data_IF_626318452379
#
_entry.id   IF_626318452379
#
_cell.length_a   1.000
_cell.length_b   1.000
_cell.length_c   1.000
_cell.angle_alpha   90.00
_cell.angle_beta   90.00
_cell.angle_gamma   90.00
#
_symmetry.space_group_name_H-M   'P 1'
#
loop_
_entity.id
_entity.type
_entity.pdbx_description
1 polymer ?
#
# COMPACT_ATOMS: atom_id res chain seq x y z
N UNK A 1 33.61 -17.66 -37.79
CA UNK A 1 33.80 -16.38 -36.74
C UNK A 1 33.03 -16.66 -35.47
N UNK A 2 33.40 -16.56 -34.44
CA UNK A 2 32.61 -16.22 -32.93
C UNK A 2 32.49 -14.60 -32.85
N UNK A 3 31.32 -14.32 -32.94
CA UNK A 3 30.51 -12.93 -32.50
C UNK A 3 30.25 -13.02 -31.08
N UNK A 4 30.97 -12.06 -30.02
CA UNK A 4 30.88 -11.82 -28.93
C UNK A 4 29.72 -11.10 -28.49
N UNK A 5 28.50 -10.48 -27.82
CA UNK A 5 28.26 -9.81 -27.10
C UNK A 5 28.59 -9.08 -26.04
N UNK A 6 28.94 -7.57 -25.73
CA UNK A 6 29.36 -6.99 -24.86
C UNK A 6 28.08 -6.04 -24.08
N UNK A 7 27.51 -6.33 -22.56
CA UNK A 7 26.71 -5.86 -22.07
C UNK A 7 27.53 -4.85 -20.67
N UNK A 8 26.91 -3.55 -20.82
CA UNK A 8 27.04 -2.84 -19.87
C UNK A 8 26.15 -3.14 -18.88
N UNK A 9 26.65 -3.44 -17.78
CA UNK A 9 25.70 -3.88 -16.42
C UNK A 9 25.74 -2.87 -15.31
N UNK A 10 26.61 -1.47 -15.90
CA UNK A 10 26.74 -0.37 -14.75
C UNK A 10 25.10 0.58 -14.31
N UNK A 11 24.32 0.22 -15.49
CA UNK A 11 23.08 0.65 -15.15
C UNK A 11 21.47 -0.35 -15.89
N UNK A 12 20.82 -0.86 -14.76
CA UNK A 12 19.70 -1.68 -15.26
C UNK A 12 18.96 -1.14 -15.42
N UNK A 13 17.55 -1.20 -16.41
CA UNK A 13 15.94 -1.12 -16.59
C UNK A 13 15.39 -2.09 -15.56
N UNK A 14 15.19 -1.63 -14.50
CA UNK A 14 13.68 -2.58 -13.85
C UNK A 14 12.60 -1.88 -14.23
N UNK A 15 11.63 -3.03 -14.55
CA UNK A 15 10.13 -2.96 -15.34
C UNK A 15 9.32 -3.68 -14.20
N UNK A 16 8.16 -2.46 -13.03
CA UNK A 16 7.74 -2.91 -12.58
C UNK A 16 6.39 -3.06 -12.75
N UNK A 17 5.23 -3.54 -12.78
CA UNK A 17 3.55 -3.92 -13.28
C UNK A 17 2.41 -3.78 -12.55
N UNK A 18 2.58 -2.54 -12.04
CA UNK A 18 0.61 -2.13 -11.39
C UNK A 18 -0.46 -1.72 -12.13
N UNK A 19 -1.35 -2.01 -11.03
CA UNK A 19 -2.79 -1.71 -11.66
C UNK A 19 -2.85 -0.75 -12.18
N UNK A 20 -3.77 0.12 -13.36
CA UNK A 20 -4.26 1.23 -14.05
C UNK A 20 -5.11 2.23 -12.66
N UNK A 21 -5.54 1.91 -11.56
CA UNK A 21 -5.57 2.43 -10.62
C UNK A 21 -4.72 3.37 -9.62
N UNK A 22 -3.60 2.40 -9.31
CA UNK A 22 -2.27 2.69 -8.70
C UNK A 22 -1.69 3.74 -9.77
N UNK A 23 -1.40 3.43 -10.76
CA UNK A 23 -0.32 4.25 -12.11
C UNK A 23 -1.06 5.36 -11.85
N UNK A 24 -1.86 5.53 -11.76
CA UNK A 24 -2.82 7.39 -11.82
C UNK A 24 -2.25 8.20 -10.23
N UNK A 25 -2.02 7.28 -9.47
CA UNK A 25 -1.40 7.84 -8.22
C UNK A 25 0.69 8.31 -8.54
N UNK A 26 1.12 7.52 -9.58
CA UNK A 26 2.16 7.40 -9.77
C UNK A 26 3.08 8.62 -11.10
N UNK A 27 4.16 9.36 -10.55
CA UNK A 27 4.65 10.14 -11.21
C UNK A 27 6.04 9.99 -11.75
N UNK A 28 6.66 10.53 -12.49
CA UNK A 28 7.90 10.11 -12.94
C UNK A 28 8.90 11.28 -11.97
N UNK A 29 9.82 10.50 -11.17
CA UNK A 29 10.63 11.24 -10.02
C UNK A 29 10.20 10.87 -8.66
N UNK A 30 8.91 9.67 -8.68
CA UNK A 30 8.93 9.42 -7.56
C UNK A 30 10.08 8.39 -7.18
N UNK A 31 9.98 8.26 -5.68
CA UNK A 31 11.23 7.56 -5.13
C UNK A 31 10.75 5.71 -4.94
N UNK A 32 11.65 5.25 -5.20
CA UNK A 32 11.32 3.75 -4.98
C UNK A 32 12.56 3.29 -4.77
N UNK A 33 12.20 2.08 -3.85
CA UNK A 33 13.21 0.96 -3.50
C UNK A 33 13.19 -0.34 -3.97
N UNK A 34 13.99 -0.98 -4.57
CA UNK A 34 14.77 -2.33 -4.46
C UNK A 34 14.62 -3.15 -4.17
N UNK A 35 14.19 -4.20 -4.32
CA UNK A 35 14.76 -5.20 -3.38
C UNK A 35 14.65 -6.70 -3.80
N UNK A 36 15.05 -7.15 -3.18
CA UNK A 36 15.07 -9.10 -3.28
C UNK A 36 13.59 -9.48 -2.82
N UNK A 37 12.99 -11.17 -2.94
CA UNK A 37 11.57 -10.77 -2.64
C UNK A 37 11.71 -11.64 -1.27
N UNK A 38 12.80 -12.38 -1.55
CA UNK A 38 13.35 -13.24 -0.29
C UNK A 38 14.68 -12.80 0.52
N UNK A 39 15.23 -11.91 0.17
CA UNK A 39 15.97 -10.77 0.90
C UNK A 39 15.70 -9.39 0.85
N UNK A 40 14.84 -9.04 1.89
CA UNK A 40 15.02 -7.87 1.45
C UNK A 40 15.62 -6.73 2.41
N UNK A 41 16.78 -7.07 2.84
CA UNK A 41 18.22 -6.47 3.43
C UNK A 41 18.71 -5.99 2.50
N UNK A 42 18.85 -6.07 1.28
CA UNK A 42 19.17 -5.61 0.08
C UNK A 42 18.46 -4.74 -0.90
N UNK A 43 18.50 -3.91 -0.30
CA UNK A 43 18.44 -2.72 -1.00
C UNK A 43 18.76 -1.86 -1.73
N UNK A 44 18.16 -1.07 -3.31
CA UNK A 44 19.06 -0.07 -3.83
C UNK A 44 17.73 0.59 -3.58
N UNK A 45 18.35 2.32 -3.95
CA UNK A 45 17.06 3.04 -4.24
C UNK A 45 17.33 3.65 -5.67
N UNK A 46 16.30 4.35 -5.94
CA UNK A 46 16.20 4.97 -7.36
C UNK A 46 14.89 5.95 -7.09
N UNK A 47 14.39 6.24 -8.84
CA UNK A 47 13.36 7.06 -8.85
C UNK A 47 12.59 6.37 -10.28
N UNK A 48 11.48 6.45 -10.33
CA UNK A 48 10.76 6.02 -11.55
C UNK A 48 11.08 7.02 -12.97
N UNK A 49 11.18 6.37 -13.76
CA UNK A 49 12.18 7.11 -15.14
C UNK A 49 11.04 7.45 -16.05
N UNK A 50 10.51 6.71 -15.82
CA UNK A 50 9.04 6.56 -17.35
C UNK A 50 7.62 5.94 -17.00
N UNK A 51 6.46 6.08 -16.68
CA UNK A 51 4.95 5.57 -16.54
C UNK A 51 5.01 5.70 -18.37
N UNK A 52 4.83 3.99 -18.59
CA UNK A 52 4.22 3.58 -19.71
C UNK A 52 2.55 3.79 -19.74
N UNK A 53 1.52 4.84 -20.29
CA UNK A 53 0.42 5.10 -20.34
C UNK A 53 0.03 3.75 -20.88
N UNK A 54 0.25 3.22 -22.04
CA UNK A 54 -0.61 2.06 -22.65
C UNK A 54 -0.61 0.92 -21.17
N UNK A 55 -1.61 0.22 -21.23
CA UNK A 55 -1.89 -0.95 -20.88
C UNK A 55 -1.11 -2.16 -21.47
N UNK A 56 -0.61 -3.24 -20.96
CA UNK A 56 -0.12 -4.41 -21.29
C UNK A 56 -1.25 -5.23 -21.80
N UNK A 57 -1.38 -5.46 -23.14
CA UNK A 57 -2.57 -6.29 -23.80
C UNK A 57 -2.70 -7.81 -23.24
N UNK A 58 -1.55 -8.43 -22.34
CA UNK A 58 -1.72 -9.25 -21.93
C UNK A 58 -2.22 -9.56 -20.27
N UNK A 59 -1.62 -8.66 -19.58
CA UNK A 59 -2.26 -8.72 -17.82
C UNK A 59 -2.98 -7.29 -17.34
N UNK A 60 -3.17 -6.39 -18.81
CA UNK A 60 -3.78 -4.93 -18.22
C UNK A 60 -3.01 -4.36 -17.26
N UNK A 61 -1.77 -4.42 -17.10
CA UNK A 61 -1.06 -3.27 -16.26
C UNK A 61 -0.58 -2.20 -16.76
N UNK A 62 -0.32 -1.64 -15.74
CA UNK A 62 0.69 -0.22 -16.85
C UNK A 62 2.15 -0.20 -16.39
N UNK A 63 3.02 -0.53 -17.62
CA UNK A 63 4.66 -0.87 -16.93
C UNK A 63 5.12 1.02 -16.58
N UNK A 64 5.82 0.44 -15.51
CA UNK A 64 6.63 1.39 -15.02
C UNK A 64 8.21 1.25 -15.01
N UNK A 65 8.91 2.21 -15.50
CA UNK A 65 10.30 1.95 -15.94
C UNK A 65 11.41 2.54 -15.12
N UNK A 66 12.11 1.89 -14.24
CA UNK A 66 13.02 2.64 -13.40
C UNK A 66 14.40 2.19 -14.02
N UNK A 67 15.93 3.47 -14.01
CA UNK A 67 16.99 2.84 -14.62
C UNK A 67 17.37 3.58 -13.23
N UNK A 68 18.23 1.97 -12.70
CA UNK A 68 19.01 2.25 -11.76
C UNK A 68 20.39 1.96 -11.59
N UNK A 69 21.17 2.37 -10.92
CA UNK A 69 22.82 2.13 -10.70
C UNK A 69 22.91 1.10 -9.93
N UNK A 70 23.74 0.44 -10.95
CA UNK A 70 24.23 -1.43 -9.67
C UNK A 70 25.53 -0.97 -9.08
N UNK A 71 24.59 -1.37 -8.03
CA UNK A 71 26.15 -1.44 -7.01
C UNK A 71 26.74 -3.12 -6.40
N UNK A 72 27.72 -3.42 -6.53
CA UNK A 72 28.35 -4.41 -6.54
C UNK A 72 27.83 -5.94 -6.67
N UNK A 73 26.91 -5.04 -8.26
CA UNK A 73 26.87 -6.35 -9.42
C UNK A 73 25.14 -6.48 -8.90
N UNK A 74 24.53 -5.43 -8.36
CA UNK A 74 22.82 -5.62 -8.10
C UNK A 74 22.67 -4.78 -8.19
N UNK A 75 21.14 -4.01 -8.74
CA UNK A 75 20.72 -5.16 -9.42
C UNK A 75 20.93 -5.86 -10.57
N UNK A 76 20.35 -6.93 -10.57
CA UNK A 76 20.78 -7.96 -12.14
C UNK A 76 20.12 -7.96 -13.31
N UNK A 77 19.71 -8.25 -14.53
CA UNK A 77 18.99 -8.41 -15.37
C UNK A 77 19.15 -10.00 -14.98
N UNK A 78 17.00 -10.30 -15.67
CA UNK A 78 17.03 -11.60 -15.47
C UNK A 78 16.06 -12.04 -14.29
N UNK A 79 16.04 -11.34 -13.35
CA UNK A 79 15.67 -11.58 -12.21
C UNK A 79 14.37 -11.29 -11.96
N UNK A 80 13.55 -11.82 -10.90
CA UNK A 80 12.37 -11.17 -10.60
C UNK A 80 12.73 -9.40 -9.04
N UNK A 81 12.43 -8.86 -8.98
CA UNK A 81 12.31 -8.26 -7.59
C UNK A 81 11.03 -7.79 -7.49
N UNK A 82 11.16 -7.01 -6.38
CA UNK A 82 10.26 -6.52 -5.08
C UNK A 82 10.55 -4.50 -5.46
N UNK A 83 9.54 -4.16 -6.14
CA UNK A 83 9.83 -2.20 -6.35
C UNK A 83 8.56 -1.71 -5.09
N UNK A 84 8.94 -1.10 -4.29
CA UNK A 84 8.30 -0.51 -3.58
C UNK A 84 8.23 0.99 -3.72
N UNK A 85 7.38 1.51 -4.07
CA UNK A 85 7.00 2.92 -4.63
C UNK A 85 6.66 4.09 -3.83
N UNK A 86 7.58 5.46 -3.23
CA UNK A 86 6.81 6.04 -2.44
C UNK A 86 5.57 7.24 -3.47
N UNK A 87 4.82 6.76 -2.97
CA UNK A 87 3.69 8.39 -3.51
C UNK A 87 3.06 9.13 -2.50
N UNK A 88 3.24 10.38 -3.01
CA UNK A 88 2.57 11.57 -2.37
C UNK A 88 1.53 11.66 -2.33
N UNK A 89 0.56 11.21 -1.49
CA UNK A 89 -0.91 12.14 -1.73
C UNK A 89 -1.22 13.54 -1.56
N UNK A 90 -1.30 14.12 -2.96
CA UNK A 90 -1.61 15.33 -2.78
C UNK A 90 -2.91 16.09 -1.69
N UNK A 91 -4.13 15.27 -1.43
CA UNK A 91 -4.88 15.37 -0.98
C UNK A 91 -4.89 14.76 0.77
N UNK A 92 -4.73 15.41 1.69
CA UNK A 92 -4.82 15.18 3.34
C UNK A 92 -6.10 13.79 3.15
N UNK A 93 -5.67 12.56 3.51
CA UNK A 93 -6.62 11.87 3.72
C UNK A 93 -6.87 11.04 5.51
N UNK A 94 -7.92 10.68 5.75
CA UNK A 94 -7.94 10.03 7.01
C UNK A 94 -7.63 8.57 6.88
N UNK A 95 -6.43 8.06 7.28
CA UNK A 95 -6.09 6.65 7.68
C UNK A 95 -6.64 6.46 9.01
N UNK A 96 -6.59 5.18 8.94
CA UNK A 96 -7.03 3.85 9.92
C UNK A 96 -5.68 3.07 10.07
N UNK A 97 -5.24 2.74 10.89
CA UNK A 97 -4.83 1.13 11.23
C UNK A 97 -5.53 0.06 10.91
N UNK A 98 -5.01 -0.89 10.23
CA UNK A 98 -5.70 -2.50 10.00
C UNK A 98 -5.98 -3.03 11.65
N UNK A 99 -5.53 -2.43 12.26
CA UNK A 99 -5.91 -3.23 13.35
C UNK A 99 -6.80 -2.58 13.94
N UNK A 100 -7.48 -1.11 13.80
CA UNK A 100 -8.80 -0.58 14.27
C UNK A 100 -9.86 -1.13 13.27
N UNK A 101 -9.72 -1.53 12.44
CA UNK A 101 -10.40 -1.58 11.09
C UNK A 101 -11.96 -3.32 11.47
N UNK A 102 -12.79 -3.03 11.59
CA UNK A 102 -13.52 -4.48 11.71
C UNK A 102 -14.47 -4.36 10.82
N UNK A 103 -14.93 -5.92 10.26
CA UNK A 103 -16.06 -6.03 8.94
C UNK A 103 -16.93 -6.93 10.10
N UNK A 104 -18.25 -6.57 9.68
CA UNK A 104 -19.90 -6.61 10.07
C UNK A 104 -20.15 -6.99 8.62
N UNK A 105 -20.37 -8.58 8.12
CA UNK A 105 -20.88 -8.70 6.74
C UNK A 105 -19.75 -7.87 6.08
N UNK A 106 -20.78 -7.12 4.96
CA UNK A 106 -19.77 -6.14 3.96
C UNK A 106 -19.44 -4.95 4.54
N UNK A 107 -19.91 -4.04 5.44
CA UNK A 107 -19.65 -3.11 6.11
C UNK A 107 -18.35 -2.81 7.29
N UNK A 108 -17.05 -2.14 7.01
CA UNK A 108 -16.26 -1.90 7.75
C UNK A 108 -16.78 -0.70 8.50
N UNK A 109 -16.46 -1.24 9.69
CA UNK A 109 -16.67 0.31 11.00
C UNK A 109 -15.21 -0.22 11.69
N UNK A 110 -15.21 0.93 12.72
CA UNK A 110 -14.48 1.68 13.67
C UNK A 110 -15.04 1.54 14.69
N UNK A 111 -14.40 1.68 16.46
CA UNK A 111 -14.90 2.44 17.57
C UNK A 111 -14.42 3.64 17.80
N UNK A 112 -15.00 4.63 17.90
CA UNK A 112 -14.79 5.86 18.10
C UNK A 112 -14.91 6.22 19.64
N UNK A 113 -14.21 6.03 20.14
CA UNK A 113 -13.97 6.69 21.70
C UNK A 113 -14.68 8.31 21.97
N UNK A 114 -16.11 7.82 22.73
CA UNK A 114 -16.74 9.07 23.04
C UNK A 114 -16.84 9.36 24.07
N UNK A 115 -15.84 8.74 25.18
CA UNK A 115 -15.35 8.84 26.48
C UNK A 115 -14.59 7.76 26.83
N UNK A 116 -14.30 7.92 28.30
CA UNK A 116 -12.91 7.23 28.84
C UNK A 116 -13.24 5.63 29.08
N UNK A 117 -14.52 5.55 28.68
CA UNK A 117 -15.12 3.71 29.14
C UNK A 117 -16.27 3.46 27.87
N UNK A 118 -16.28 4.14 27.22
CA UNK A 118 -17.52 4.34 26.15
C UNK A 118 -17.02 4.47 24.25
N UNK A 119 -17.25 3.61 23.77
CA UNK A 119 -17.25 3.71 21.86
C UNK A 119 -18.74 3.33 21.75
N UNK A 120 -18.49 4.23 20.35
CA UNK A 120 -19.63 3.88 19.39
C UNK A 120 -18.94 3.33 17.98
N UNK A 121 -19.54 2.59 17.14
CA UNK A 121 -19.55 1.66 16.55
C UNK A 121 -19.72 3.01 15.15
N UNK A 122 -18.85 3.38 14.63
CA UNK A 122 -18.77 4.26 13.51
C UNK A 122 -18.46 3.71 12.07
N UNK A 123 -19.58 3.77 11.40
CA UNK A 123 -19.37 2.98 9.80
C UNK A 123 -18.74 3.46 8.70
N UNK A 124 -18.00 3.62 8.26
CA UNK A 124 -16.81 3.92 7.27
C UNK A 124 -17.23 3.46 6.14
N UNK A 125 -16.84 4.13 4.99
CA UNK A 125 -16.25 3.67 3.65
C UNK A 125 -14.43 3.78 3.48
N UNK A 126 -14.06 3.13 2.87
CA UNK A 126 -12.44 2.99 2.63
C UNK A 126 -12.55 3.08 1.02
N UNK A 127 -11.70 4.11 0.95
CA UNK A 127 -11.41 4.29 -1.10
C UNK A 127 -10.26 3.04 -1.24
N UNK A 128 -9.24 3.34 -0.22
CA UNK A 128 -8.14 2.40 -0.77
C UNK A 128 -7.67 1.65 0.72
N UNK A 129 -7.03 0.33 0.88
CA UNK A 129 -6.34 -0.34 1.58
C UNK A 129 -4.97 -0.46 1.36
N UNK A 130 -4.39 0.07 1.92
CA UNK A 130 -2.67 -0.21 2.20
C UNK A 130 -1.99 -1.54 3.10
N UNK A 131 -1.05 -1.59 2.98
CA UNK A 131 -0.10 -2.69 3.79
C UNK A 131 -0.20 -2.72 5.60
N UNK A 132 -0.66 -1.26 5.72
CA UNK A 132 -0.29 -0.64 7.21
C UNK A 132 -1.76 -0.30 7.66
N UNK A 133 -2.23 0.62 6.88
CA UNK A 133 -3.68 1.58 6.91
C UNK A 133 -4.62 1.55 5.87
N UNK A 134 -5.91 1.72 6.20
CA UNK A 134 -6.81 2.06 5.12
C UNK A 134 -6.98 3.14 5.08
N UNK A 135 -7.20 3.85 4.06
CA UNK A 135 -7.89 4.91 3.42
C UNK A 135 -9.27 5.45 3.39
N UNK A 136 -9.71 6.13 4.72
CA UNK A 136 -10.86 6.37 4.53
C UNK A 136 -11.93 7.33 3.71
N UNK A 137 -12.78 7.13 3.05
CA UNK A 137 -13.22 8.32 2.04
C UNK A 137 -14.65 8.42 2.58
N UNK A 138 -14.92 8.26 3.53
CA UNK A 138 -16.43 8.63 4.38
C UNK A 138 -16.51 8.21 5.71
N UNK A 139 -17.14 8.88 6.67
CA UNK A 139 -17.30 8.36 8.09
C UNK A 139 -16.83 8.40 9.27
N UNK A 140 -15.63 9.52 8.75
CA UNK A 140 -14.51 10.00 9.82
C UNK A 140 -14.47 11.88 9.30
N UNK A 141 -14.18 12.66 10.54
CA UNK A 141 -14.17 13.91 10.41
C UNK A 141 -12.32 14.24 10.52
N UNK A 142 -11.72 13.52 11.24
CA UNK A 142 -10.30 13.46 11.43
C UNK A 142 -10.33 13.89 12.63
N UNK A 143 -9.02 13.48 13.55
CA UNK A 143 -8.93 14.02 14.47
C UNK A 143 -9.99 13.04 15.65
N UNK A 144 -10.47 12.29 15.66
CA UNK A 144 -11.29 11.21 16.58
C UNK A 144 -10.69 10.20 16.77
N UNK A 145 -10.22 10.27 18.13
CA UNK A 145 -9.65 8.81 19.04
C UNK A 145 -10.26 7.41 18.36
N UNK A 146 -9.34 6.74 18.06
CA UNK A 146 -10.34 4.84 17.69
C UNK A 146 -9.60 4.25 18.49
N UNK A 147 -9.95 3.05 18.77
CA UNK A 147 -9.76 1.55 19.59
C UNK A 147 -8.41 0.78 18.48
N UNK A 148 -7.38 0.97 18.71
CA UNK A 148 -6.79 -0.16 17.88
C UNK A 148 -5.72 -1.15 18.09
N UNK A 149 -6.82 -1.84 19.21
CA UNK A 149 -6.27 -3.05 20.06
C UNK A 149 -7.63 -3.53 20.54
N UNK A 150 -7.91 -4.92 20.78
CA UNK A 150 -8.80 -5.49 21.60
C UNK A 150 -10.18 -5.55 21.09
N UNK A 151 -10.19 -5.39 19.87
CA UNK A 151 -11.63 -5.23 19.30
C UNK A 151 -12.46 -6.54 19.77
N UNK A 152 -12.00 -7.71 19.93
CA UNK A 152 -12.64 -8.97 20.53
C UNK A 152 -13.29 -8.89 22.02
N UNK A 153 -12.59 -8.15 22.64
CA UNK A 153 -13.00 -7.53 24.46
C UNK A 153 -14.42 -6.28 24.15
N UNK A 154 -14.40 -5.37 23.04
CA UNK A 154 -15.38 -4.96 22.74
C UNK A 154 -16.31 -5.17 22.26
N UNK A 155 -16.60 -5.94 21.11
CA UNK A 155 -17.78 -7.49 20.63
C UNK A 155 -18.37 -7.82 21.87
N UNK A 156 -17.63 -8.18 22.52
CA UNK A 156 -18.03 -9.27 24.34
C UNK A 156 -19.01 -8.33 24.83
N UNK A 157 -18.32 -7.21 25.13
CA UNK A 157 -19.46 -5.88 26.01
C UNK A 157 -20.76 -4.99 25.07
N UNK A 158 -20.42 -5.22 23.80
CA UNK A 158 -21.35 -4.47 22.52
C UNK A 158 -22.55 -5.59 22.76
N UNK A 159 -22.49 -7.04 23.08
CA UNK A 159 -23.57 -7.56 22.81
C UNK A 159 -24.45 -8.43 24.33
N UNK A 160 -24.18 -7.91 25.38
CA UNK A 160 -23.90 -7.73 26.97
C UNK A 160 -24.87 -6.55 27.24
N UNK A 161 -25.08 -5.36 26.37
CA UNK A 161 -25.42 -4.40 26.67
C UNK A 161 -26.72 -4.05 25.68
N UNK A 162 -27.16 -5.42 24.87
CA UNK A 162 -28.67 -5.46 23.87
C UNK A 162 -29.45 -6.60 24.92
N UNK A 163 -28.69 -7.14 25.78
CA UNK A 163 -29.48 -8.42 26.83
C UNK A 163 -30.16 -7.98 28.09
N UNK A 164 -30.66 -6.74 28.29
CA UNK A 164 -31.07 -6.14 29.87
C UNK A 164 -32.16 -5.50 29.37
N UNK A 165 -33.20 -5.82 28.19
CA UNK A 165 -35.05 -5.39 28.01
C UNK A 165 -35.69 -6.27 27.22
N UNK A 166 -35.90 -7.24 28.66
CA UNK A 166 -36.96 -8.16 28.47
C UNK A 166 -37.36 -7.89 29.88
#
# INVERSE_FOLDING_TARGET
EHMATIINLDKVLVQGYVSPDEAGLLKAGDALTISLKDFPNRKVEGRITTINPALDPINRSVTVNAIINTQNAWPMPGINVRMEIQVQTPDPVITVPLSALTYQGAQALVFLKVDEYTYRKQVISTRRVTSLDAIVESGLKGGEEIAVSQIFTLKALSKMGEGEQE
#
